data_IF_425100660408
#
_entry.id   IF_425100660408
#
_cell.length_a   1.000
_cell.length_b   1.000
_cell.length_c   1.000
_cell.angle_alpha   90.00
_cell.angle_beta   90.00
_cell.angle_gamma   90.00
#
_symmetry.space_group_name_H-M   'P 1'
#
loop_
_entity.id
_entity.type
_entity.pdbx_description
1 polymer ?
#
# COMPACT_ATOMS: atom_id res chain seq x y z
N UNK A 1 -14.31 -3.42 2.87
CA UNK A 1 -13.32 -3.11 3.82
C UNK A 1 -12.74 -1.28 3.34
N UNK A 2 -12.80 -1.03 2.05
CA UNK A 2 -12.99 0.49 1.58
C UNK A 2 -13.95 1.51 1.57
N UNK A 3 -15.01 0.67 1.80
CA UNK A 3 -16.73 0.99 1.85
C UNK A 3 -16.50 1.10 3.36
N UNK A 4 -15.89 0.45 4.31
CA UNK A 4 -16.38 0.73 6.15
C UNK A 4 -14.95 1.98 6.51
N UNK A 5 -14.43 2.17 5.65
CA UNK A 5 -13.39 3.40 6.18
C UNK A 5 -14.23 4.89 5.30
N UNK A 6 -15.08 5.77 6.30
CA UNK A 6 -15.76 7.12 5.87
C UNK A 6 -14.97 8.20 5.67
N UNK A 7 -15.57 8.98 5.09
CA UNK A 7 -14.21 10.37 4.79
C UNK A 7 -15.32 11.45 5.90
N UNK A 8 -15.78 11.27 6.73
CA UNK A 8 -17.27 12.60 7.17
C UNK A 8 -16.27 13.72 7.89
N UNK A 9 -15.44 13.42 8.22
CA UNK A 9 -14.20 14.07 9.05
C UNK A 9 -12.81 14.21 8.85
N UNK A 10 -12.27 15.49 9.46
CA UNK A 10 -11.03 15.23 8.86
C UNK A 10 -10.07 14.04 9.62
N UNK A 11 -10.20 13.06 10.63
CA UNK A 11 -9.54 12.20 10.92
C UNK A 11 -9.72 10.72 9.93
N UNK A 12 -11.33 11.13 9.58
CA UNK A 12 -11.25 9.47 8.63
C UNK A 12 -10.97 10.04 7.56
N UNK A 13 -10.78 11.11 6.78
CA UNK A 13 -10.34 11.81 5.07
C UNK A 13 -8.19 11.14 5.58
N UNK A 14 -8.08 11.61 6.37
CA UNK A 14 -6.48 10.76 6.52
C UNK A 14 -6.36 9.34 6.22
N UNK A 15 -7.40 8.69 7.20
CA UNK A 15 -6.88 7.25 7.64
C UNK A 15 -7.82 6.87 6.07
N UNK A 16 -8.25 7.39 5.38
CA UNK A 16 -8.75 6.82 4.01
C UNK A 16 -7.59 7.04 2.98
N UNK A 17 -7.30 8.04 3.24
CA UNK A 17 -6.15 8.64 2.53
C UNK A 17 -4.88 7.55 2.57
N UNK A 18 -4.41 7.04 3.50
CA UNK A 18 -3.15 6.19 4.21
C UNK A 18 -3.91 4.71 3.79
N UNK A 19 -5.29 4.36 3.75
CA UNK A 19 -5.58 3.05 3.78
C UNK A 19 -5.38 2.55 2.07
N UNK A 20 -5.68 3.80 1.31
CA UNK A 20 -5.70 3.72 0.03
C UNK A 20 -4.50 4.08 -0.84
N UNK A 21 -3.27 4.24 -0.13
CA UNK A 21 -1.96 4.27 -0.42
C UNK A 21 -1.40 2.98 0.21
N UNK A 22 -1.59 1.98 1.34
CA UNK A 22 -1.64 0.82 1.18
C UNK A 22 -2.26 -0.26 0.25
N UNK A 23 -3.40 0.22 0.07
CA UNK A 23 -3.89 -0.63 -0.42
C UNK A 23 -4.22 -0.91 -2.19
N UNK A 24 -3.89 0.43 -3.05
CA UNK A 24 -3.35 0.45 -4.29
C UNK A 24 -2.14 0.46 -4.74
N UNK A 25 -1.08 1.20 -3.59
CA UNK A 25 0.19 1.53 -3.78
C UNK A 25 1.24 0.13 -3.40
N UNK A 26 0.45 -0.58 -2.45
CA UNK A 26 1.85 -1.69 -1.88
C UNK A 26 2.37 -1.18 -0.56
N UNK A 27 2.18 -0.04 -0.43
CA UNK A 27 3.19 0.74 0.24
C UNK A 27 3.48 0.15 2.05
N UNK A 28 4.68 0.10 2.77
CA UNK A 28 4.69 -0.25 3.79
C UNK A 28 4.32 1.00 4.83
N UNK A 29 3.97 1.04 5.69
CA UNK A 29 3.75 1.30 7.24
C UNK A 29 3.95 2.90 6.68
N UNK A 30 5.57 2.29 7.17
CA UNK A 30 6.73 3.31 6.81
C UNK A 30 7.25 3.92 6.07
N UNK A 31 6.76 3.83 4.85
CA UNK A 31 7.03 4.72 3.47
C UNK A 31 5.43 5.78 3.82
N UNK A 32 4.59 4.82 3.86
CA UNK A 32 2.89 6.20 4.30
C UNK A 32 3.61 6.94 4.56
N UNK A 33 4.38 6.87 5.95
CA UNK A 33 4.37 7.92 6.61
C UNK A 33 5.24 9.39 6.61
N UNK A 34 6.01 9.16 5.51
CA UNK A 34 7.20 9.89 4.52
C UNK A 34 6.61 10.10 3.64
N UNK A 35 5.50 9.81 3.02
CA UNK A 35 5.31 10.97 1.86
C UNK A 35 5.02 12.15 2.40
N UNK A 36 5.69 12.98 1.74
CA UNK A 36 5.58 14.36 1.56
C UNK A 36 4.92 15.70 0.35
N UNK A 37 4.78 16.86 0.62
CA UNK A 37 3.61 17.55 0.00
C UNK A 37 4.90 17.33 -1.14
N UNK A 38 5.92 17.46 -1.53
CA UNK A 38 7.00 17.58 -2.63
C UNK A 38 7.11 15.99 -3.28
N UNK A 39 6.38 14.72 -2.75
CA UNK A 39 6.38 13.63 -3.51
C UNK A 39 5.15 13.52 -4.21
N UNK A 40 4.55 14.28 -4.16
CA UNK A 40 3.34 14.33 -5.10
C UNK A 40 3.52 14.46 -6.27
N UNK A 41 3.43 14.57 -7.30
CA UNK A 41 3.03 15.19 -8.59
C UNK A 41 1.72 14.83 -9.30
N UNK A 42 1.12 16.03 -8.88
CA UNK A 42 -0.21 16.03 -9.56
C UNK A 42 -0.87 16.06 -11.00
N UNK A 43 0.43 16.83 -11.46
CA UNK A 43 0.10 17.27 -12.99
C UNK A 43 1.18 15.45 -13.68
N UNK A 44 1.43 14.75 -13.39
CA UNK A 44 1.75 13.45 -13.68
C UNK A 44 1.42 12.45 -13.49
N UNK A 45 0.28 12.66 -12.48
CA UNK A 45 -0.33 11.41 -11.29
C UNK A 45 0.50 10.24 -10.91
N UNK A 46 1.58 10.91 -10.30
CA UNK A 46 2.74 9.78 -9.88
C UNK A 46 2.71 10.37 -8.15
N UNK A 47 3.66 9.19 -7.61
CA UNK A 47 3.75 9.68 -6.40
C UNK A 47 5.71 9.02 -6.26
N UNK A 48 6.69 9.78 -5.61
CA UNK A 48 7.77 9.62 -5.64
C UNK A 48 7.37 8.83 -4.00
N UNK A 49 8.41 7.61 -3.88
CA UNK A 49 7.93 6.67 -2.51
C UNK A 49 9.90 6.44 -2.51
N UNK A 50 10.34 7.16 -1.22
CA UNK A 50 11.50 7.37 -0.54
C UNK A 50 11.63 5.81 0.02
N UNK A 51 12.48 4.85 0.48
CA UNK A 51 12.49 4.16 1.30
C UNK A 51 13.70 4.05 2.37
N UNK A 52 13.06 4.39 3.57
CA UNK A 52 14.26 4.07 4.75
C UNK A 52 15.69 3.09 4.80
N UNK A 53 14.85 1.85 3.88
CA UNK A 53 16.26 0.80 4.70
C UNK A 53 17.10 0.70 3.30
N UNK A 54 17.01 1.26 2.11
CA UNK A 54 17.74 0.62 1.22
C UNK A 54 17.98 2.37 0.07
N UNK A 55 17.76 3.68 0.89
CA UNK A 55 17.60 4.77 -0.19
C UNK A 55 17.60 4.61 -1.50
N UNK A 56 16.28 3.34 -2.09
CA UNK A 56 16.17 3.65 -3.20
C UNK A 56 14.80 4.45 -3.69
N UNK A 57 14.92 4.91 -4.22
CA UNK A 57 13.54 5.86 -5.13
C UNK A 57 12.76 5.10 -5.40
N UNK A 58 11.81 5.19 -5.75
CA UNK A 58 10.61 4.39 -6.62
C UNK A 58 9.38 5.44 -7.35
N UNK A 59 8.98 5.78 -8.19
CA UNK A 59 7.71 6.55 -8.99
C UNK A 59 7.05 5.82 -9.15
N UNK A 60 5.73 5.74 -8.33
CA UNK A 60 4.62 4.65 -8.64
C UNK A 60 3.38 5.84 -9.27
N UNK A 61 2.67 4.99 -9.98
CA UNK A 61 1.35 5.74 -10.92
C UNK A 61 0.34 6.04 -9.27
N UNK A 62 -0.08 6.81 -9.16
CA UNK A 62 -1.47 7.81 -8.52
C UNK A 62 -2.44 7.39 -9.13
N UNK A 63 -3.34 6.45 -8.53
CA UNK A 63 -4.73 6.13 -9.26
C UNK A 63 -5.31 6.91 -8.79
N UNK A 64 -6.69 7.10 -9.57
CA UNK A 64 -7.59 8.53 -9.27
C UNK A 64 -8.22 8.57 -7.99
N UNK A 65 -8.63 7.30 -7.36
CA UNK A 65 -9.35 7.11 -6.19
C UNK A 65 -7.87 7.26 -4.86
N UNK A 66 -6.91 7.48 -5.24
CA UNK A 66 -5.72 7.45 -4.28
C UNK A 66 -5.41 8.67 -4.61
N UNK A 67 -5.53 9.89 -5.52
CA UNK A 67 -5.28 11.55 -5.76
C UNK A 67 -6.50 11.82 -4.92
N UNK A 68 -7.55 11.52 -5.62
CA UNK A 68 -8.90 11.98 -5.10
C UNK A 68 -9.20 12.51 -3.20
N UNK A 69 -8.81 11.52 -2.70
CA UNK A 69 -8.49 11.07 -1.25
C UNK A 69 -7.60 11.82 -0.70
N UNK A 70 -6.49 11.72 -1.36
CA UNK A 70 -5.22 12.55 -1.03
C UNK A 70 -5.24 14.46 -1.38
N UNK A 71 -6.13 14.62 -1.99
CA UNK A 71 -6.74 16.22 -2.10
C UNK A 71 -7.45 16.19 -1.47
N UNK A 72 -8.54 15.57 -1.04
CA UNK A 72 -9.80 15.84 0.54
C UNK A 72 -8.94 16.14 1.15
N UNK A 73 -8.03 15.22 1.54
CA UNK A 73 -7.36 14.88 3.27
C UNK A 73 -6.95 16.45 3.15
N UNK A 74 -6.01 16.84 2.09
CA UNK A 74 -5.14 17.78 1.85
C UNK A 74 -6.19 19.20 2.35
N UNK A 75 -6.90 19.40 1.79
CA UNK A 75 -7.52 20.34 1.65
C UNK A 75 -8.44 20.64 2.57
N UNK A 76 -8.95 19.51 3.26
CA UNK A 76 -10.23 19.96 3.87
C UNK A 76 -10.43 18.94 5.57
N UNK A 77 -8.93 18.31 5.52
CA UNK A 77 -8.71 17.69 6.77
C UNK A 77 -7.45 17.51 7.47
N UNK A 78 -6.10 17.64 6.51
CA UNK A 78 -5.08 18.17 7.02
C UNK A 78 -5.34 19.26 7.96
N UNK A 79 -4.51 18.93 9.34
CA UNK A 79 -4.38 20.24 10.23
C UNK A 79 -3.32 21.32 9.70
N UNK A 80 -3.12 22.50 10.09
CA UNK A 80 -2.45 23.59 9.66
C UNK A 80 -1.31 23.48 10.19
N UNK A 81 -0.08 23.48 9.62
CA UNK A 81 1.74 22.84 9.90
C UNK A 81 2.47 23.88 8.63
N UNK A 82 3.58 23.74 9.20
CA UNK A 82 5.20 24.24 8.40
C UNK A 82 5.45 22.62 7.93
N UNK A 83 4.88 21.72 8.67
CA UNK A 83 5.88 20.39 7.93
C UNK A 83 5.33 19.84 7.04
N UNK A 84 6.23 19.48 6.31
CA UNK A 84 5.92 19.10 5.02
C UNK A 84 5.49 17.33 4.27
N UNK A 85 4.98 16.51 5.85
CA UNK A 85 4.91 15.43 5.65
C UNK A 85 3.46 15.50 5.39
N UNK A 86 2.82 14.71 4.80
CA UNK A 86 1.45 14.82 4.52
C UNK A 86 0.59 14.61 5.16
N UNK A 87 1.22 13.32 6.34
CA UNK A 87 -0.06 12.52 7.07
C UNK A 87 0.59 12.98 8.61
N UNK A 88 -0.49 13.74 9.41
CA UNK A 88 -0.24 14.07 10.34
C UNK A 88 -1.24 13.77 11.68
N UNK A 89 -0.70 13.79 13.17
CA UNK A 89 -1.29 13.87 14.26
C UNK A 89 -2.79 14.65 14.25
N UNK A 90 -3.63 14.56 14.54
CA UNK A 90 -5.14 15.49 14.94
C UNK A 90 -4.84 15.76 16.01
N UNK A 91 -4.00 15.60 16.71
CA UNK A 91 -4.00 16.12 18.26
C UNK A 91 -2.87 16.95 18.13
N UNK A 92 -2.77 18.68 19.14
CA UNK A 92 -1.41 19.20 19.14
C UNK A 92 -0.48 18.45 19.63
N UNK A 93 0.56 19.08 19.38
CA UNK A 93 1.14 19.89 18.13
C UNK A 93 0.86 19.98 16.94
N UNK A 94 -0.22 19.21 16.34
CA UNK A 94 -0.25 18.40 15.10
C UNK A 94 1.36 17.66 14.40
N UNK A 95 2.35 16.50 15.25
CA UNK A 95 3.40 16.12 14.42
C UNK A 95 3.15 15.35 13.62
N UNK A 96 4.30 15.01 12.19
CA UNK A 96 4.43 14.14 11.82
C UNK A 96 3.99 12.24 12.44
N UNK A 97 3.19 11.50 12.18
CA UNK A 97 2.54 10.35 12.72
C UNK A 97 4.09 9.59 12.64
N UNK A 98 4.77 8.86 13.46
CA UNK A 98 5.73 8.16 13.74
C UNK A 98 5.68 6.38 14.22
N UNK A 99 4.25 5.96 14.44
CA UNK A 99 4.05 4.31 15.02
C UNK A 99 3.58 4.30 13.84
N UNK A 100 4.22 3.23 13.14
CA UNK A 100 3.31 2.44 12.19
C UNK A 100 2.41 1.03 12.94
N UNK A 101 2.38 1.29 14.39
CA UNK A 101 1.41 0.02 14.89
C UNK A 101 0.27 0.97 15.03
N UNK A 102 -0.12 2.30 14.64
CA UNK A 102 -1.42 2.82 14.95
C UNK A 102 -2.13 2.12 13.99
N UNK A 103 -1.56 2.50 12.66
CA UNK A 103 -1.64 2.20 11.20
C UNK A 103 -2.33 0.67 11.29
N UNK A 104 -1.08 -0.63 11.79
CA UNK A 104 -1.10 -1.27 11.86
C UNK A 104 -2.88 -1.89 12.63
N UNK A 105 -3.11 -1.70 13.94
CA UNK A 105 -3.90 -1.48 14.58
C UNK A 105 -5.40 -1.25 14.17
N UNK A 106 -5.51 -0.22 12.76
CA UNK A 106 -6.78 0.30 11.97
C UNK A 106 -6.86 -0.80 11.18
N UNK A 107 -5.59 -0.90 10.38
CA UNK A 107 -6.21 -1.50 9.10
C UNK A 107 -6.68 -2.89 9.97
N UNK A 108 -6.26 -3.49 11.01
CA UNK A 108 -6.90 -5.20 11.94
C UNK A 108 -8.17 -4.49 12.52
N UNK A 109 -8.54 -2.98 12.85
CA UNK A 109 -10.08 -2.75 12.82
C UNK A 109 -10.93 -3.44 12.00
N UNK A 110 -10.26 -2.70 11.00
CA UNK A 110 -11.46 -2.70 9.63
C UNK A 110 -11.43 -4.01 8.69
N UNK A 111 -9.88 -4.70 8.64
CA UNK A 111 -10.33 -6.24 8.81
C UNK A 111 -11.73 -7.01 9.48
N UNK A 112 -11.92 -6.99 10.98
CA UNK A 112 -12.59 -7.58 11.89
C UNK A 112 -13.99 -6.62 11.46
N UNK A 113 -13.94 -5.83 11.39
CA UNK A 113 -15.54 -5.20 11.35
C UNK A 113 -16.27 -5.45 10.02
N UNK A 114 -14.80 -5.90 8.83
CA UNK A 114 -15.71 -6.47 7.35
C UNK A 114 -15.55 -8.08 7.37
N UNK A 115 -15.56 -8.93 8.52
CA UNK A 115 -15.62 -9.81 8.81
C UNK A 115 -14.39 -10.98 8.22
N UNK A 116 -13.47 -10.46 8.00
CA UNK A 116 -12.53 -10.56 6.86
C UNK A 116 -11.09 -11.36 7.97
N UNK A 117 -10.95 -13.29 7.84
CA UNK A 117 -10.01 -13.58 8.38
C UNK A 117 -8.92 -13.24 7.54
N UNK A 118 -7.86 -12.90 7.96
CA UNK A 118 -6.37 -13.11 7.43
C UNK A 118 -5.50 -13.66 7.53
N UNK A 119 -4.64 -14.43 6.88
CA UNK A 119 -3.42 -15.20 7.05
C UNK A 119 -2.32 -14.17 7.87
N UNK A 120 -2.13 -13.37 7.79
CA UNK A 120 -1.40 -11.90 8.42
C UNK A 120 -2.48 -10.85 9.22
N UNK A 121 -1.53 -10.46 10.08
CA UNK A 121 -2.08 -8.90 10.66
C UNK A 121 -1.51 -7.54 10.21
N UNK A 122 -2.54 -6.21 10.96
CA UNK A 122 -2.02 -5.12 9.70
C UNK A 122 -1.49 -4.98 8.24
N UNK A 123 -0.75 -4.26 7.86
CA UNK A 123 -0.83 -3.59 6.59
C UNK A 123 -0.32 -4.09 5.99
N UNK A 124 0.72 -5.50 6.01
CA UNK A 124 1.04 -6.54 5.56
C UNK A 124 0.04 -7.25 4.46
N UNK A 125 -1.36 -7.48 5.09
CA UNK A 125 -2.40 -8.09 4.16
C UNK A 125 -2.37 -7.17 3.32
N UNK A 126 -2.84 -5.83 2.99
CA UNK A 126 -3.16 -5.19 1.94
C UNK A 126 -2.20 -5.68 0.92
N UNK A 127 -0.93 -5.40 1.21
CA UNK A 127 0.27 -5.08 0.70
C UNK A 127 0.34 -7.04 -0.29
N UNK A 128 -0.25 -8.30 0.75
CA UNK A 128 0.13 -9.69 0.36
C UNK A 128 -1.58 -9.28 -1.14
N UNK A 129 -2.18 -8.68 -0.72
CA UNK A 129 -3.34 -8.74 -1.81
C UNK A 129 -2.88 -8.18 -2.89
N UNK A 130 -2.09 -7.08 -2.78
CA UNK A 130 -2.25 -6.45 -4.16
C UNK A 130 -1.08 -7.15 -4.76
N UNK A 131 0.23 -7.63 -4.18
CA UNK A 131 0.37 -8.68 -4.76
C UNK A 131 0.16 -10.06 -5.36
N UNK A 132 -0.25 -10.44 -4.58
CA UNK A 132 -1.01 -11.81 -5.33
C UNK A 132 -2.09 -11.19 -6.57
N UNK A 133 -2.45 -10.25 -6.47
CA UNK A 133 -3.93 -9.72 -7.63
C UNK A 133 -2.93 -9.69 -8.57
N UNK A 134 -1.78 -8.93 -8.58
CA UNK A 134 -1.07 -8.62 -9.80
C UNK A 134 -0.56 -9.92 -10.43
N UNK A 135 0.04 -10.78 -9.62
CA UNK A 135 0.57 -12.20 -10.10
C UNK A 135 -0.92 -12.67 -10.97
N UNK A 136 -2.18 -13.06 -10.15
CA UNK A 136 -3.07 -13.68 -10.86
C UNK A 136 -3.49 -12.56 -11.96
N UNK A 137 -3.12 -11.53 -12.34
CA UNK A 137 -3.64 -10.75 -13.44
C UNK A 137 -2.54 -10.45 -14.41
N UNK A 138 -1.21 -11.55 -14.71
CA UNK A 138 -0.15 -11.92 -15.32
C UNK A 138 0.81 -10.56 -15.20
N UNK A 139 0.99 -10.18 -13.96
CA UNK A 139 2.61 -9.62 -13.68
C UNK A 139 3.33 -10.75 -13.41
N UNK A 140 4.35 -10.46 -13.88
CA UNK A 140 6.02 -10.91 -13.61
C UNK A 140 6.32 -11.14 -12.20
N UNK A 141 7.14 -11.71 -11.48
CA UNK A 141 7.34 -11.71 -10.10
C UNK A 141 8.53 -10.50 -10.15
N UNK A 142 9.16 -9.77 -11.09
CA UNK A 142 9.83 -8.87 -11.50
C UNK A 142 8.94 -7.78 -11.42
N UNK A 143 8.06 -7.61 -12.31
CA UNK A 143 7.17 -6.29 -11.77
C UNK A 143 6.60 -5.85 -10.52
N UNK A 144 6.35 -6.87 -9.66
CA UNK A 144 5.37 -7.19 -8.45
C UNK A 144 6.55 -6.67 -7.51
N UNK A 145 8.19 -7.08 -7.54
CA UNK A 145 9.25 -6.53 -6.45
C UNK A 145 9.44 -5.25 -6.78
N UNK A 146 9.49 -4.69 -7.84
CA UNK A 146 10.15 -3.30 -8.26
C UNK A 146 8.70 -2.54 -8.03
N UNK A 147 7.87 -2.54 -8.22
CA UNK A 147 6.45 -1.99 -7.68
C UNK A 147 6.59 -1.65 -6.12
N UNK A 148 6.37 -2.83 -5.32
CA UNK A 148 6.47 -2.99 -4.00
C UNK A 148 7.99 -2.74 -3.55
N UNK A 149 9.14 -2.83 -4.53
CA UNK A 149 10.38 -2.06 -3.77
C UNK A 149 10.71 -3.26 -3.04
N UNK A 150 11.09 -4.71 -3.36
CA UNK A 150 11.34 -5.69 -2.59
C UNK A 150 12.74 -5.60 -3.14
N UNK A 151 13.63 -6.09 -1.57
CA UNK A 151 15.47 -6.09 -2.53
C UNK A 151 15.78 -7.74 -3.30
N UNK A 152 15.24 -8.36 -2.83
CA UNK A 152 15.28 -9.41 -3.52
C UNK A 152 13.96 -10.25 -4.14
N UNK A 153 13.96 -10.61 -5.46
CA UNK A 153 13.11 -11.54 -6.20
C UNK A 153 12.84 -12.76 -5.36
N UNK A 154 13.72 -13.22 -4.53
CA UNK A 154 13.26 -14.47 -3.42
C UNK A 154 11.71 -14.00 -2.46
N UNK A 155 11.89 -12.74 -2.08
CA UNK A 155 10.83 -12.20 -1.05
C UNK A 155 9.58 -12.45 -2.06
N UNK A 156 9.24 -12.06 -2.99
CA UNK A 156 8.62 -12.03 -4.51
C UNK A 156 8.31 -13.63 -4.53
N UNK A 157 8.93 -14.66 -4.31
CA UNK A 157 8.51 -15.95 -4.33
C UNK A 157 7.68 -16.54 -3.25
N UNK A 158 7.50 -15.98 -2.49
CA UNK A 158 6.50 -16.40 -1.24
C UNK A 158 5.18 -15.76 -2.06
N UNK A 159 5.07 -15.42 -3.29
CA UNK A 159 3.30 -14.97 -3.22
C UNK A 159 3.10 -16.24 -4.52
N UNK A 160 4.66 -16.90 -5.46
CA UNK A 160 4.45 -17.87 -5.96
C UNK A 160 4.27 -19.33 -5.47
N UNK A 161 4.01 -19.46 -3.97
CA UNK A 161 3.50 -20.68 -3.41
C UNK A 161 2.23 -20.75 -2.98
N UNK A 162 1.33 -19.60 -3.12
CA UNK A 162 -0.12 -19.20 -2.90
C UNK A 162 -0.54 -19.43 -4.23
N UNK A 163 -0.13 -19.60 -5.17
CA UNK A 163 -1.11 -19.75 -6.61
C UNK A 163 -0.76 -20.72 -7.50
N UNK A 164 -0.03 -21.60 -6.67
CA UNK A 164 0.07 -23.30 -7.28
C UNK A 164 -1.20 -23.61 -8.22
N UNK A 165 -2.45 -23.04 -8.00
CA UNK A 165 -3.81 -23.67 -9.61
C UNK A 165 -2.77 -22.78 -11.03
N UNK A 166 -1.62 -21.82 -10.47
CA UNK A 166 -1.71 -20.65 -11.90
C UNK A 166 -0.80 -21.41 -11.93
N UNK A 167 0.48 -21.72 -11.25
CA UNK A 167 1.98 -22.36 -11.67
C UNK A 167 1.96 -23.96 -11.83
N UNK A 168 -0.29 -24.06 -12.07
CA UNK A 168 0.30 -25.74 -12.79
C UNK A 168 -0.40 -25.64 -14.02
N UNK A 169 -0.86 -24.50 -14.48
CA UNK A 169 -0.93 -23.87 -15.73
C UNK A 169 0.24 -23.65 -16.45
N UNK A 170 0.79 -23.41 -15.93
CA UNK A 170 2.49 -22.87 -16.65
C UNK A 170 3.26 -23.52 -16.39
N UNK A 171 3.16 -24.79 -16.15
CA UNK A 171 4.06 -25.90 -15.69
C UNK A 171 4.56 -26.70 -17.09
N UNK A 172 5.29 -26.65 -18.43
CA UNK A 172 5.30 -27.13 -19.51
C UNK A 172 5.67 -29.20 -18.67
N UNK A 173 5.02 -30.18 -19.41
CA UNK A 173 5.28 -31.03 -19.12
C UNK A 173 7.22 -31.21 -18.57
N UNK A 174 7.10 -32.46 -17.84
CA UNK A 174 8.39 -32.68 -17.55
C UNK A 174 9.27 -33.21 -18.49
N UNK A 175 10.29 -33.03 -19.07
CA UNK A 175 10.84 -34.03 -20.31
C UNK A 175 11.00 -35.31 -19.78
N UNK A 176 10.18 -36.15 -20.09
CA UNK A 176 10.02 -37.58 -20.04
C UNK A 176 8.99 -38.38 -19.37
N UNK A 177 7.60 -37.67 -19.16
CA UNK A 177 6.49 -37.71 -19.00
C UNK A 177 5.47 -37.74 -20.47
N UNK A 178 6.40 -38.54 -21.58
CA UNK A 178 5.54 -38.69 -23.25
C UNK A 178 5.00 -40.42 -22.30
N UNK A 179 4.33 -41.07 -22.21
CA UNK A 179 3.75 -42.06 -22.48
C UNK A 179 2.53 -42.44 -21.89
#
# INVERSE_FOLDING_TARGET
MLTLCPSDNALDKRNRAMLLLLARLGLRAGEVFRVSLDSLNWTGSAVLIRSSKTARERILPMPEDVGNSLADYLTKGRPPSSERLVFLSHLPPFQPLRSTGVLSSFVNSLLRQAGILAPCSGTHVLRHTLATGMVRHGATFKDVADILGHRSITTTGIYAKLDLPALAKVALPWPGEAQ
#
